data_IF_618589060712
#
_entry.id   IF_618589060712
#
_cell.length_a   1.000
_cell.length_b   1.000
_cell.length_c   1.000
_cell.angle_alpha   90.00
_cell.angle_beta   90.00
_cell.angle_gamma   90.00
#
_symmetry.space_group_name_H-M   'P 1'
#
loop_
_entity.id
_entity.type
_entity.pdbx_description
1 polymer ?
#
# COMPACT_ATOMS: atom_id res chain seq x y z
N UNK A 1 4.21 11.48 -9.92
CA UNK A 1 4.10 9.94 -9.16
C UNK A 1 4.73 10.14 -7.63
N UNK A 2 4.43 9.57 -6.80
CA UNK A 2 4.87 9.44 -5.36
C UNK A 2 5.65 8.29 -4.79
N UNK A 3 6.18 8.03 -4.24
CA UNK A 3 6.61 6.16 -3.34
C UNK A 3 6.70 6.47 -1.60
N UNK A 4 6.04 6.02 -0.98
CA UNK A 4 6.37 6.38 0.11
C UNK A 4 6.12 4.76 0.63
N UNK A 5 7.59 4.34 1.49
CA UNK A 5 7.53 3.33 2.37
C UNK A 5 6.67 3.33 4.14
N UNK A 6 5.62 2.57 4.38
CA UNK A 6 4.75 2.67 5.34
C UNK A 6 5.15 1.79 6.35
N UNK A 7 5.99 0.71 5.92
CA UNK A 7 7.26 -0.13 7.46
C UNK A 7 7.13 -1.55 6.89
N UNK A 8 7.48 -2.29 7.38
CA UNK A 8 8.39 -3.56 7.22
C UNK A 8 7.22 -4.33 6.21
N UNK A 9 7.53 -5.16 5.76
CA UNK A 9 6.39 -6.32 5.01
C UNK A 9 5.58 -7.56 5.89
N UNK A 10 6.65 -7.68 6.59
CA UNK A 10 6.45 -9.23 7.70
C UNK A 10 5.20 -8.07 9.04
N UNK A 11 5.46 -6.74 8.71
CA UNK A 11 4.38 -6.24 9.77
C UNK A 11 3.02 -6.22 9.73
N UNK A 12 2.40 -6.84 9.40
CA UNK A 12 1.05 -7.27 9.33
C UNK A 12 0.01 -6.76 10.03
N UNK A 13 0.50 -5.90 10.85
CA UNK A 13 0.13 -4.28 11.58
C UNK A 13 -0.53 -3.72 10.50
N UNK A 14 0.87 -3.07 10.05
CA UNK A 14 1.49 -1.93 8.94
C UNK A 14 0.44 -2.70 7.66
N UNK A 15 -0.41 -3.65 7.43
CA UNK A 15 -1.39 -3.85 6.13
C UNK A 15 -2.39 -3.96 6.75
N UNK A 16 -2.84 -4.04 8.13
CA UNK A 16 -4.08 -3.61 8.39
C UNK A 16 -4.21 -2.37 9.21
N UNK A 17 -3.54 -1.56 9.07
CA UNK A 17 -3.74 -0.21 9.33
C UNK A 17 -4.16 0.39 7.78
N UNK A 18 -3.23 -0.03 7.03
CA UNK A 18 -3.28 0.46 5.42
C UNK A 18 -4.84 -0.17 5.23
N UNK A 19 -5.50 -1.31 5.24
CA UNK A 19 -6.91 -2.00 5.01
C UNK A 19 -7.94 -0.84 5.68
N UNK A 20 -7.67 -0.72 7.01
CA UNK A 20 -8.69 0.54 7.72
C UNK A 20 -8.49 1.81 7.01
N UNK A 21 -7.42 2.13 6.85
CA UNK A 21 -7.60 3.58 6.36
C UNK A 21 -7.84 3.74 4.92
N UNK A 22 -7.99 2.53 3.81
CA UNK A 22 -8.22 2.64 2.82
C UNK A 22 -9.92 2.62 2.84
N UNK A 23 -10.33 1.42 3.73
CA UNK A 23 -11.56 1.41 4.23
C UNK A 23 -12.84 2.78 4.63
N UNK A 24 -11.93 3.53 5.94
CA UNK A 24 -12.30 4.91 6.15
C UNK A 24 -11.98 5.80 5.53
N UNK A 25 -11.65 5.95 3.95
CA UNK A 25 -11.33 6.99 3.15
C UNK A 25 -12.78 6.32 2.11
N UNK A 26 -13.56 5.25 2.13
CA UNK A 26 -14.13 4.68 1.29
C UNK A 26 -14.11 4.22 0.00
N UNK A 27 -12.91 3.96 0.33
CA UNK A 27 -12.29 2.63 -1.00
C UNK A 27 -12.68 1.20 -1.02
N UNK A 28 -11.15 0.74 -1.98
CA UNK A 28 -11.20 -0.88 -1.68
C UNK A 28 -9.70 -0.87 -2.35
N UNK A 29 -8.98 -2.03 -1.30
CA UNK A 29 -8.12 -2.82 -1.86
C UNK A 29 -8.15 -4.29 -2.45
N UNK A 30 -7.57 -4.73 -3.19
CA UNK A 30 -7.58 -6.00 -3.87
C UNK A 30 -6.00 -6.48 -4.36
N UNK A 31 -5.52 -7.53 -4.20
CA UNK A 31 -4.15 -8.17 -4.81
C UNK A 31 -4.51 -8.24 -6.25
N UNK A 32 -3.62 -7.68 -7.17
CA UNK A 32 -3.69 -7.74 -8.21
C UNK A 32 -2.47 -8.78 -8.82
N UNK A 33 -1.20 -8.65 -8.49
CA UNK A 33 -0.10 -9.47 -8.57
C UNK A 33 1.03 -10.34 -7.47
N UNK A 34 1.08 -11.53 -7.69
CA UNK A 34 2.32 -11.82 -6.90
C UNK A 34 3.43 -12.13 -7.72
N UNK A 35 4.22 -11.69 -7.66
CA UNK A 35 5.40 -12.05 -8.58
C UNK A 35 7.04 -12.11 -7.97
N UNK A 36 7.67 -13.33 -8.08
CA UNK A 36 8.68 -13.94 -7.73
C UNK A 36 9.79 -13.58 -8.74
N UNK A 37 10.81 -12.86 -8.25
CA UNK A 37 12.28 -12.00 -9.30
C UNK A 37 13.42 -12.80 -7.83
N UNK A 38 13.79 -14.09 -8.45
CA UNK A 38 15.02 -14.80 -7.59
C UNK A 38 14.03 -15.32 -6.02
N UNK A 39 14.90 -14.44 -5.25
CA UNK A 39 14.80 -14.66 -3.58
C UNK A 39 14.00 -13.54 -3.37
N UNK A 40 13.53 -12.59 -4.49
CA UNK A 40 12.49 -11.54 -3.67
C UNK A 40 11.09 -11.31 -4.27
N UNK A 41 10.57 -11.93 -3.13
CA UNK A 41 8.91 -11.60 -3.53
C UNK A 41 8.22 -10.10 -3.35
N UNK A 42 7.30 -9.94 -4.97
CA UNK A 42 6.59 -8.57 -4.88
C UNK A 42 5.13 -8.98 -5.42
N UNK A 43 4.81 -8.48 -4.02
CA UNK A 43 2.97 -8.52 -4.43
C UNK A 43 2.56 -7.15 -4.12
N UNK A 44 1.26 -7.05 -5.30
CA UNK A 44 1.28 -5.84 -5.76
C UNK A 44 -0.25 -5.74 -5.35
N UNK A 45 -0.81 -4.62 -5.24
CA UNK A 45 -1.91 -4.27 -4.59
C UNK A 45 -2.51 -2.99 -5.32
N UNK A 46 -4.04 -3.21 -5.59
CA UNK A 46 -5.02 -1.70 -6.66
C UNK A 46 -5.47 -1.47 -5.35
N UNK A 47 -5.31 -0.11 -4.91
CA UNK A 47 -6.27 0.21 -3.87
C UNK A 47 -6.78 1.45 -4.83
N UNK A 48 -8.38 1.58 -4.99
CA UNK A 48 -9.83 2.21 -5.65
C UNK A 48 -9.68 3.14 -4.27
N UNK A 49 -9.78 4.79 -4.13
CA UNK A 49 -10.65 5.69 -3.79
C UNK A 49 -11.25 6.22 -4.57
N UNK A 50 -12.56 7.40 -3.77
CA UNK A 50 -13.68 7.80 -4.49
C UNK A 50 -12.68 8.82 -5.67
N UNK A 51 -11.47 9.07 -4.88
CA UNK A 51 -10.93 10.74 -5.57
C UNK A 51 -9.57 9.97 -6.47
N UNK A 52 -9.20 8.68 -6.65
CA UNK A 52 -8.18 8.17 -7.31
C UNK A 52 -7.88 6.85 -7.34
N UNK A 53 -7.19 6.45 -7.57
CA UNK A 53 -6.17 4.98 -7.97
C UNK A 53 -4.85 4.85 -7.18
N UNK A 54 -4.61 4.28 -6.40
CA UNK A 54 -3.42 3.93 -5.80
C UNK A 54 -2.75 2.48 -5.87
N UNK A 55 -1.24 2.44 -5.92
CA UNK A 55 -1.05 1.11 -5.61
C UNK A 55 -0.06 1.05 -4.28
N UNK A 56 -0.44 -0.62 -3.70
CA UNK A 56 0.53 -0.73 -2.56
C UNK A 56 1.23 -1.74 -3.10
N UNK A 57 2.89 -1.57 -2.88
CA UNK A 57 3.43 -2.79 -3.09
C UNK A 57 4.16 -3.61 -1.71
N UNK A 58 4.25 -5.06 -1.70
CA UNK A 58 5.31 -5.75 -0.20
C UNK A 58 5.90 -6.16 -1.33
N UNK A 59 7.18 -5.21 -1.06
CA UNK A 59 8.70 -6.33 -1.52
C UNK A 59 9.27 -6.48 -0.31
N UNK A 60 10.06 -7.94 -0.78
CA UNK A 60 10.95 -8.20 0.05
C UNK A 60 12.41 -7.60 0.39
N UNK A 61 12.46 -7.17 1.82
CA UNK A 61 13.53 -6.70 2.32
C UNK A 61 13.41 -5.05 1.92
N UNK A 62 12.41 -4.07 1.54
CA UNK A 62 12.04 -3.30 1.31
C UNK A 62 10.68 -2.46 2.17
N UNK A 63 9.84 -3.56 2.23
CA UNK A 63 8.49 -3.48 3.13
C UNK A 63 7.13 -3.06 1.88
N UNK A 64 6.14 -2.05 2.96
CA UNK A 64 4.97 -2.07 2.05
C UNK A 64 4.93 -0.62 2.00
N UNK A 65 4.87 0.02 0.58
CA UNK A 65 5.21 0.84 -0.26
C UNK A 65 3.83 1.39 -0.75
N UNK A 66 3.27 2.23 -0.45
CA UNK A 66 2.15 3.18 -1.07
C UNK A 66 2.88 4.02 -2.44
N UNK A 67 2.30 3.90 -3.81
CA UNK A 67 2.36 4.60 -5.32
C UNK A 67 1.37 5.41 -5.70
N UNK A 68 1.21 6.34 -6.17
CA UNK A 68 0.09 7.37 -7.05
C UNK A 68 0.24 8.76 -6.44
N UNK A 69 -0.54 9.34 -7.00
CA UNK A 69 -0.32 10.47 -6.84
C UNK A 69 0.06 11.28 -5.47
N UNK A 70 0.56 11.90 -5.49
CA UNK A 70 1.57 12.65 -4.20
C UNK A 70 0.71 12.98 -3.14
N UNK A 71 -0.42 13.59 -3.33
CA UNK A 71 -1.31 14.48 -2.53
C UNK A 71 -2.22 12.79 -2.08
N UNK A 72 -2.47 11.94 -2.84
CA UNK A 72 -3.58 11.12 -2.27
C UNK A 72 -2.51 9.85 -1.33
N UNK A 73 -1.43 9.76 -1.79
CA UNK A 73 -0.13 8.68 -0.85
C UNK A 73 0.21 9.78 0.75
N UNK A 74 0.30 10.94 0.24
CA UNK A 74 0.48 11.52 1.51
C UNK A 74 -1.15 11.62 2.28
N UNK A 75 -2.12 11.73 2.39
CA UNK A 75 -3.22 11.33 2.63
C UNK A 75 -3.64 10.26 3.34
N UNK A 76 -3.30 8.92 2.70
CA UNK A 76 -3.47 7.58 2.35
C UNK A 76 -2.10 7.40 3.58
N UNK A 77 -1.27 7.48 3.87
CA UNK A 77 0.07 7.45 5.23
C UNK A 77 -0.40 8.07 6.27
N UNK A 78 -1.13 9.56 6.57
CA UNK A 78 -1.42 9.79 7.51
C UNK A 78 -2.33 9.18 8.12
N UNK A 79 -3.72 8.46 7.48
CA UNK A 79 -4.40 7.52 8.01
C UNK A 79 -3.83 6.42 8.43
N UNK A 80 -2.74 5.53 8.28
CA UNK A 80 -2.08 4.57 8.76
C UNK A 80 -0.93 4.66 9.39
N UNK A 81 -0.94 5.98 10.22
CA UNK A 81 0.10 6.31 11.53
C UNK A 81 -0.93 5.62 12.43
N UNK A 82 -0.09 4.65 13.31
CA UNK A 82 -0.53 4.67 14.91
C UNK A 82 -1.27 5.86 15.63
#
# INVERSE_FOLDING_TARGET
MSRLVLGDEYDDAVFQRLCKAVARLGGTIKRREWALGGSQEVTTFDIELPEGKLEAIAETYIGLSLCGPGTLVARVALETQP
#
